data_IF_196944051914
#
_entry.id   IF_196944051914
#
_cell.length_a   1.000
_cell.length_b   1.000
_cell.length_c   1.000
_cell.angle_alpha   90.00
_cell.angle_beta   90.00
_cell.angle_gamma   90.00
#
_symmetry.space_group_name_H-M   'P 1'
#
loop_
_entity.id
_entity.type
_entity.pdbx_description
1 polymer ?
#
# COMPACT_ATOMS: atom_id res chain seq x y z
N UNK A 1 -25.10 2.75 14.98
CA UNK A 1 -24.88 3.49 16.08
C UNK A 1 -23.45 3.09 16.41
N UNK A 2 -22.79 2.12 15.96
CA UNK A 2 -21.83 1.42 16.68
C UNK A 2 -20.34 0.86 15.33
N UNK A 3 -21.08 1.36 13.65
CA UNK A 3 -19.87 1.48 13.03
C UNK A 3 -19.49 2.57 12.87
N UNK A 4 -19.83 3.74 13.42
CA UNK A 4 -19.58 5.54 13.31
C UNK A 4 -17.89 5.11 14.88
N UNK A 5 -18.12 4.47 15.66
CA UNK A 5 -16.96 4.35 16.52
C UNK A 5 -15.75 3.37 16.38
N UNK A 6 -15.53 2.87 15.44
CA UNK A 6 -14.43 2.24 15.16
C UNK A 6 -13.73 2.74 13.88
N UNK A 7 -14.25 4.65 14.11
CA UNK A 7 -13.12 5.17 12.93
C UNK A 7 -12.74 6.11 14.35
N UNK A 8 -12.34 6.31 15.41
CA UNK A 8 -12.04 6.65 16.33
C UNK A 8 -11.00 6.30 17.45
N UNK A 9 -10.54 5.07 17.09
CA UNK A 9 -9.41 4.35 17.56
C UNK A 9 -8.14 4.68 16.78
N UNK A 10 -7.86 6.46 17.53
CA UNK A 10 -6.53 6.97 17.13
C UNK A 10 -5.59 6.32 18.09
N UNK A 11 -4.79 5.29 17.95
CA UNK A 11 -3.63 4.56 18.26
C UNK A 11 -3.04 5.92 18.83
N UNK A 12 -2.17 6.64 19.76
CA UNK A 12 -1.76 7.56 20.01
C UNK A 12 0.11 7.19 20.09
N UNK A 13 0.35 6.25 19.07
CA UNK A 13 1.40 6.19 19.22
C UNK A 13 2.33 5.92 18.35
N UNK A 14 2.40 7.34 17.22
CA UNK A 14 2.95 8.00 16.46
C UNK A 14 2.85 9.35 16.15
N UNK A 15 2.96 9.76 17.61
CA UNK A 15 3.60 11.20 17.74
C UNK A 15 4.96 11.76 17.26
N UNK A 16 4.90 12.69 16.30
CA UNK A 16 5.81 13.33 15.35
C UNK A 16 6.20 13.09 13.89
N UNK A 17 4.79 13.06 12.95
CA UNK A 17 5.38 13.55 11.49
C UNK A 17 5.17 14.79 11.10
N UNK A 18 5.90 15.70 11.34
CA UNK A 18 5.75 17.28 11.56
C UNK A 18 4.93 17.83 10.65
N UNK A 19 3.53 18.58 11.55
CA UNK A 19 2.62 18.87 10.46
C UNK A 19 2.07 18.89 9.19
N UNK A 20 1.29 17.48 8.90
CA UNK A 20 1.29 17.04 7.88
C UNK A 20 -0.15 16.38 8.93
N UNK A 21 -1.13 16.93 8.48
CA UNK A 21 -2.27 15.97 8.83
C UNK A 21 -3.02 16.12 7.65
N UNK A 22 -2.78 14.55 7.42
CA UNK A 22 -3.75 13.50 6.59
C UNK A 22 -4.19 12.43 7.48
N UNK A 23 -5.25 12.28 7.32
CA UNK A 23 -6.10 11.35 7.91
C UNK A 23 -5.67 9.88 7.70
N UNK A 24 -5.06 9.32 8.41
CA UNK A 24 -4.03 8.04 7.98
C UNK A 24 -5.02 7.35 8.64
N UNK A 25 -5.63 6.14 7.92
CA UNK A 25 -6.10 4.93 8.49
C UNK A 25 -5.25 3.44 9.24
N UNK A 26 -5.54 2.70 10.45
CA UNK A 26 -4.64 2.26 10.78
C UNK A 26 -3.92 1.04 9.67
N UNK A 27 -4.61 1.04 8.76
CA UNK A 27 -4.28 0.19 7.62
C UNK A 27 -2.72 0.76 7.16
N UNK A 28 -2.43 2.30 6.94
CA UNK A 28 -1.50 2.29 6.09
C UNK A 28 -0.71 3.77 6.91
N UNK A 29 -1.12 3.88 7.95
CA UNK A 29 -0.94 5.36 8.74
C UNK A 29 0.88 5.52 9.04
N UNK A 30 1.66 5.10 8.64
CA UNK A 30 3.13 5.45 9.05
C UNK A 30 3.99 5.42 7.63
N UNK A 31 3.41 4.37 6.40
CA UNK A 31 4.30 4.56 5.47
C UNK A 31 4.47 5.42 4.52
N UNK A 32 3.65 6.48 4.16
CA UNK A 32 3.64 7.54 3.43
C UNK A 32 4.63 8.84 4.01
N UNK A 33 4.04 9.34 4.95
CA UNK A 33 4.77 10.40 6.04
C UNK A 33 6.53 10.01 6.21
N UNK A 34 6.55 8.59 6.29
CA UNK A 34 7.91 7.85 6.77
C UNK A 34 9.25 7.82 5.46
N UNK A 35 8.18 7.44 3.99
CA UNK A 35 9.09 7.69 3.14
C UNK A 35 9.16 8.97 2.54
N UNK A 36 8.30 10.27 2.68
CA UNK A 36 8.60 11.82 2.14
C UNK A 36 9.46 12.28 3.07
N UNK A 37 9.78 11.44 4.48
CA UNK A 37 10.61 12.32 5.19
C UNK A 37 12.03 11.55 5.34
N UNK A 38 12.01 10.68 4.39
CA UNK A 38 13.55 10.20 4.42
C UNK A 38 14.05 9.06 5.37
N UNK A 39 12.82 8.47 5.60
CA UNK A 39 12.94 7.17 7.38
C UNK A 39 12.72 5.78 6.57
N UNK A 40 11.67 6.07 5.45
CA UNK A 40 11.94 5.14 4.80
C UNK A 40 11.83 4.77 3.28
N UNK A 41 12.65 4.03 2.56
CA UNK A 41 13.28 4.09 1.27
C UNK A 41 11.71 3.32 0.56
N UNK A 42 10.87 2.13 1.61
CA UNK A 42 10.06 1.72 0.58
C UNK A 42 9.05 0.94 2.07
N UNK A 43 7.74 1.21 1.31
CA UNK A 43 7.03 0.33 1.89
C UNK A 43 5.77 0.05 1.29
N UNK A 44 4.75 -0.79 2.62
CA UNK A 44 3.46 -1.35 1.31
C UNK A 44 2.23 -0.75 1.89
N UNK A 45 1.72 -0.65 1.48
CA UNK A 45 0.13 -0.15 1.24
C UNK A 45 -0.71 -1.06 0.77
N UNK A 46 -2.82 -0.78 1.63
CA UNK A 46 -3.60 -1.76 0.87
C UNK A 46 -4.27 -0.41 0.55
N UNK A 47 -5.09 -0.55 -1.05
CA UNK A 47 -5.99 0.16 -1.83
C UNK A 47 -6.88 0.02 -1.88
N UNK A 48 -8.26 -0.20 -1.23
CA UNK A 48 -9.51 -0.10 -1.48
C UNK A 48 -10.53 0.97 -1.85
N UNK A 49 -10.08 2.25 -1.69
CA UNK A 49 -10.53 3.14 -1.68
C UNK A 49 -9.77 4.31 -2.19
N UNK A 50 -8.75 4.27 -2.56
CA UNK A 50 -7.77 5.11 -2.62
C UNK A 50 -6.45 4.92 -2.01
N UNK A 51 -6.83 4.42 -0.23
CA UNK A 51 -5.96 4.01 0.24
C UNK A 51 -4.36 4.41 0.41
N UNK A 52 -4.09 4.01 -0.94
CA UNK A 52 -2.15 4.07 -1.46
C UNK A 52 -2.19 5.04 -2.02
N UNK A 53 -3.06 5.43 -2.87
CA UNK A 53 -2.87 6.67 -4.20
C UNK A 53 -3.44 8.01 -3.36
N UNK A 54 -4.21 8.36 -2.71
CA UNK A 54 -4.61 8.99 -2.00
C UNK A 54 -3.68 9.80 -0.99
N UNK A 55 -2.43 9.04 -0.25
CA UNK A 55 -1.46 9.66 0.75
C UNK A 55 -0.33 9.90 -0.26
N UNK A 56 -0.16 8.99 -1.41
CA UNK A 56 0.65 9.15 -2.19
C UNK A 56 0.70 10.43 -2.84
N UNK A 57 -0.37 11.19 -3.23
CA UNK A 57 -0.46 12.43 -4.01
C UNK A 57 -0.37 13.26 -3.03
N UNK A 58 -0.22 13.21 -1.74
CA UNK A 58 -0.47 14.10 -0.64
C UNK A 58 0.82 14.20 -0.36
N UNK A 59 1.61 13.27 -0.24
CA UNK A 59 2.82 13.41 0.53
C UNK A 59 3.87 13.46 -0.47
N UNK A 60 3.39 13.42 -1.73
CA UNK A 60 4.52 13.87 -3.12
C UNK A 60 5.13 12.47 -3.16
N UNK A 61 4.87 11.18 -2.91
CA UNK A 61 5.36 10.11 -3.46
C UNK A 61 4.97 9.30 -4.13
N UNK A 62 6.01 7.92 -4.72
CA UNK A 62 5.19 7.31 -5.79
C UNK A 62 4.28 6.11 -4.59
N UNK A 63 2.89 6.24 -5.43
CA UNK A 63 1.64 4.70 -4.25
C UNK A 63 1.40 4.21 -5.93
N UNK A 64 1.40 2.71 -5.88
CA UNK A 64 0.83 2.01 -6.93
C UNK A 64 -0.28 1.17 -6.31
N UNK A 65 -1.46 1.16 -7.22
CA UNK A 65 -2.58 -0.06 -6.60
C UNK A 65 -2.30 -0.91 -7.54
N UNK A 66 -1.98 -2.25 -7.80
CA UNK A 66 -2.17 -3.21 -8.56
C UNK A 66 -3.08 -3.60 -9.24
N UNK A 67 -3.37 -4.70 -10.08
CA UNK A 67 -4.94 -5.13 -10.48
C UNK A 67 -4.77 -6.05 -9.37
N UNK A 68 -5.97 -6.31 -9.05
CA UNK A 68 -6.82 -6.90 -7.84
C UNK A 68 -5.89 -8.02 -7.74
N UNK A 69 -6.02 -9.00 -7.00
CA UNK A 69 -5.46 -10.54 -7.16
C UNK A 69 -3.81 -10.53 -7.26
N UNK A 70 -3.42 -9.26 -7.88
CA UNK A 70 -2.11 -9.56 -8.30
C UNK A 70 -1.37 -9.53 -7.35
N UNK A 71 -1.32 -9.31 -6.01
CA UNK A 71 -0.46 -9.14 -4.23
C UNK A 71 -1.71 -10.10 -3.73
N UNK A 72 -1.21 -11.12 -3.39
CA UNK A 72 -2.34 -12.06 -2.53
C UNK A 72 -2.09 -11.50 -1.23
N UNK A 73 -3.40 -11.18 -0.96
CA UNK A 73 -4.08 -10.67 0.76
C UNK A 73 -4.17 -11.80 2.05
N UNK A 74 -3.56 -12.79 1.46
CA UNK A 74 -2.87 -13.92 2.74
C UNK A 74 -2.01 -13.26 3.58
N UNK A 75 -1.80 -12.82 4.48
CA UNK A 75 -0.70 -12.75 5.23
C UNK A 75 -0.35 -11.04 5.33
N UNK A 76 -1.31 -10.35 4.19
CA UNK A 76 -0.82 -9.11 3.98
C UNK A 76 -1.96 -7.80 4.58
N UNK A 77 -1.94 -6.77 3.95
CA UNK A 77 -2.38 -5.41 4.96
C UNK A 77 -3.97 -5.16 4.27
N UNK A 78 -4.43 -5.96 3.24
CA UNK A 78 -5.77 -5.99 2.68
C UNK A 78 -6.69 -7.04 3.32
N UNK A 79 -6.36 -7.18 4.05
CA UNK A 79 -7.51 -8.49 4.20
C UNK A 79 -8.60 -8.69 3.96
N UNK A 80 -8.70 -9.91 3.44
CA UNK A 80 -10.47 -9.95 2.74
C UNK A 80 -11.96 -9.74 3.04
N UNK A 81 -11.64 -9.75 4.48
CA UNK A 81 -13.10 -9.39 5.34
C UNK A 81 -13.22 -8.14 5.47
N UNK A 82 -12.63 -6.75 4.77
CA UNK A 82 -13.27 -5.40 5.22
C UNK A 82 -13.87 -4.75 3.76
N UNK A 83 -12.97 -5.14 2.61
CA UNK A 83 -13.49 -4.76 1.11
C UNK A 83 -13.33 -6.03 0.08
N UNK A 84 -13.87 -6.22 -1.13
CA UNK A 84 -13.79 -7.18 -1.91
C UNK A 84 -12.47 -6.07 -3.05
N UNK A 85 -13.07 -5.23 -2.87
CA UNK A 85 -11.68 -4.15 -4.13
C UNK A 85 -10.39 -3.83 -3.46
N UNK A 86 -9.97 -4.54 -1.81
CA UNK A 86 -8.79 -4.06 -1.15
C UNK A 86 -7.76 -5.29 -2.19
N UNK A 87 -6.53 -3.97 -2.37
CA UNK A 87 -5.69 -4.75 -2.94
C UNK A 87 -4.70 -4.17 -2.13
N UNK A 88 -3.28 -4.90 -2.16
CA UNK A 88 -1.97 -4.56 -1.60
C UNK A 88 -1.11 -3.85 -2.29
N UNK A 89 -0.45 -2.89 -2.25
CA UNK A 89 0.12 -2.56 -3.00
C UNK A 89 1.43 -1.20 -2.64
N UNK A 90 3.01 -1.56 -3.52
CA UNK A 90 3.79 -0.85 -2.91
C UNK A 90 3.90 1.53 -3.23
N UNK A 91 4.63 1.15 -1.93
CA UNK A 91 4.32 3.19 -1.81
C UNK A 91 6.29 3.65 -1.90
N UNK A 92 7.02 4.52 -2.40
CA UNK A 92 8.19 4.39 -2.58
C UNK A 92 8.64 6.19 -2.76
N UNK A 93 9.55 6.65 -2.88
CA UNK A 93 10.13 7.85 -3.46
C UNK A 93 10.22 7.86 -4.61
N UNK A 94 10.44 6.59 -5.58
CA UNK A 94 10.42 6.75 -6.77
C UNK A 94 10.02 5.31 -7.26
N UNK A 95 9.84 5.28 -9.23
CA UNK A 95 9.00 4.42 -9.70
C UNK A 95 9.68 3.27 -9.99
N UNK A 96 11.02 2.81 -9.71
CA UNK A 96 11.71 2.11 -10.01
C UNK A 96 12.03 1.26 -8.81
N UNK A 97 11.99 1.71 -7.46
CA UNK A 97 11.42 1.05 -6.16
C UNK A 97 10.41 0.48 -6.07
N UNK A 98 9.30 0.97 -6.51
CA UNK A 98 7.85 0.42 -6.31
C UNK A 98 8.18 -0.92 -7.52
N UNK A 99 8.29 -0.52 -8.28
CA UNK A 99 8.51 -1.54 -9.79
C UNK A 99 9.21 -2.78 -8.83
N UNK A 100 10.17 -2.69 -8.27
CA UNK A 100 10.91 -3.71 -7.59
C UNK A 100 10.12 -4.25 -6.10
N UNK A 101 9.84 -3.54 -6.10
CA UNK A 101 8.54 -3.80 -4.51
C UNK A 101 7.06 -4.96 -5.15
N UNK A 102 6.50 -3.97 -6.38
CA UNK A 102 6.02 -4.76 -7.02
C UNK A 102 5.92 -6.18 -7.33
N UNK A 103 7.71 -6.39 -7.93
CA UNK A 103 7.73 -7.42 -8.31
C UNK A 103 7.94 -8.73 -7.30
N UNK A 104 8.22 -8.14 -6.35
CA UNK A 104 8.82 -9.39 -5.40
C UNK A 104 7.15 -9.59 -4.53
N UNK A 105 6.38 -9.00 -4.35
CA UNK A 105 4.97 -9.08 -3.81
C UNK A 105 4.10 -9.84 -4.74
N UNK A 106 4.09 -9.81 -6.16
CA UNK A 106 3.19 -10.18 -7.17
C UNK A 106 3.05 -12.10 -7.21
N UNK A 107 2.71 -12.29 -6.97
CA UNK A 107 2.33 -13.71 -7.47
C UNK A 107 0.70 -14.61 -7.05
N UNK A 108 0.83 -15.95 -7.67
CA UNK A 108 -0.18 -16.60 -6.97
C UNK A 108 -0.39 -17.29 -6.18
N UNK A 109 -1.07 -16.97 -5.10
CA UNK A 109 -0.98 -17.96 -3.80
C UNK A 109 -2.23 -18.83 -3.73
N UNK A 110 -2.17 -19.88 -3.19
CA UNK A 110 -3.85 -20.97 -3.05
C UNK A 110 -4.27 -20.62 -1.88
N UNK A 111 -3.87 -19.80 -1.02
CA UNK A 111 -4.22 -19.34 0.41
C UNK A 111 -5.62 -18.56 0.39
N UNK A 112 -5.02 -17.21 -0.92
CA UNK A 112 -6.21 -16.57 -0.96
C UNK A 112 -7.14 -16.98 -2.56
N UNK A 113 -7.98 -17.22 -2.06
CA UNK A 113 -9.18 -16.93 -3.40
C UNK A 113 -9.30 -16.36 -4.48
N UNK A 114 -9.08 -14.74 -4.24
CA UNK A 114 -8.72 -13.73 -5.02
C UNK A 114 -7.87 -13.94 -6.14
N UNK A 115 -6.85 -14.85 -5.43
CA UNK A 115 -5.42 -14.44 -6.00
C UNK A 115 -5.46 -14.95 -8.06
N UNK A 116 -4.87 -13.99 -8.56
CA UNK A 116 -4.44 -14.33 -10.20
C UNK A 116 -3.93 -15.38 -10.36
N UNK A 117 -4.25 -16.89 -11.21
CA UNK A 117 -3.36 -17.88 -11.44
C UNK A 117 -2.18 -17.25 -12.90
N UNK A 118 -1.68 -15.75 -13.13
CA UNK A 118 -1.47 -15.84 -14.19
C UNK A 118 -0.06 -15.50 -14.46
N UNK A 119 1.05 -15.79 -15.28
CA UNK A 119 2.33 -14.93 -15.20
C UNK A 119 2.45 -13.62 -14.33
N UNK A 120 3.33 -13.39 -13.54
CA UNK A 120 3.70 -11.81 -13.09
C UNK A 120 4.69 -11.48 -14.72
N UNK A 121 3.87 -10.24 -14.72
CA UNK A 121 5.02 -9.34 -15.98
C UNK A 121 6.12 -9.03 -15.18
N UNK A 122 7.33 -9.29 -16.02
CA UNK A 122 8.46 -8.14 -15.44
C UNK A 122 8.34 -6.76 -15.74
N UNK A 123 8.17 -5.82 -14.60
CA UNK A 123 7.65 -4.92 -14.14
C UNK A 123 8.90 -3.55 -14.28
N UNK A 124 10.04 -4.77 -14.48
CA UNK A 124 11.74 -3.72 -14.81
C UNK A 124 12.17 -3.83 -16.04
N UNK A 125 11.24 -4.09 -17.13
CA UNK A 125 11.91 -4.75 -18.17
C UNK A 125 12.55 -3.13 -19.17
N UNK A 126 11.67 -1.88 -18.86
CA UNK A 126 11.74 -0.77 -19.82
C UNK A 126 11.96 0.14 -18.58
N UNK A 127 12.15 0.13 -17.68
CA UNK A 127 12.95 1.03 -16.36
C UNK A 127 14.49 1.03 -16.64
N UNK A 128 15.00 1.97 -17.49
CA UNK A 128 16.18 2.48 -17.71
C UNK A 128 16.91 2.55 -16.38
N UNK A 129 17.98 1.94 -16.05
CA UNK A 129 19.08 2.06 -15.08
C UNK A 129 19.70 3.68 -15.44
N UNK A 130 18.99 5.06 -15.16
CA UNK A 130 19.71 6.23 -15.46
C UNK A 130 20.31 6.27 -14.12
#
# INVERSE_FOLDING_TARGET
>A
MEIAKKLLRISPLLLITRGIQLECREDQAAVPPLNAAGMCSIGTGSDGGGSVRLPGSFCGIFGHKPTHGRIPRYGGQAKPAYNSAGTSGPMSNDVRDSAILNQALSGFDDRDPGSIKGAVPDYLIDLRMA
#
